data_IF_738964814737
#
_entry.id   IF_738964814737
#
_cell.length_a   1.000
_cell.length_b   1.000
_cell.length_c   1.000
_cell.angle_alpha   90.00
_cell.angle_beta   90.00
_cell.angle_gamma   90.00
#
_symmetry.space_group_name_H-M   'P 1'
#
loop_
_entity.id
_entity.type
_entity.pdbx_description
1 polymer ?
#
# COMPACT_ATOMS: atom_id res chain seq x y z
N UNK A 1 -6.29 -3.80 5.83
CA UNK A 1 -5.73 -2.12 4.95
C UNK A 1 -7.39 -1.36 4.05
N UNK A 2 -8.25 -0.21 4.42
CA UNK A 2 -8.67 0.67 3.43
C UNK A 2 -7.62 1.06 2.38
N UNK A 3 -8.60 1.45 1.50
CA UNK A 3 -8.04 2.22 0.26
C UNK A 3 -8.28 3.58 0.62
N UNK A 4 -7.44 4.35 0.69
CA UNK A 4 -7.99 6.01 1.07
C UNK A 4 -6.69 6.86 1.65
N UNK A 5 -6.36 7.88 0.61
CA UNK A 5 -5.55 9.29 1.63
C UNK A 5 -6.32 9.26 2.87
N UNK A 6 -5.35 10.55 3.67
CA UNK A 6 -4.66 10.76 5.05
C UNK A 6 -3.57 9.42 5.61
N UNK A 7 -3.26 9.56 6.63
CA UNK A 7 -2.18 8.68 7.82
C UNK A 7 -2.59 9.04 9.43
N UNK A 8 -1.84 8.42 10.21
CA UNK A 8 -1.55 8.46 11.02
C UNK A 8 -3.27 8.60 12.38
N UNK A 9 -4.15 7.92 11.88
CA UNK A 9 -5.29 7.39 12.50
C UNK A 9 -5.42 5.79 13.11
N UNK A 10 -6.04 5.21 13.84
CA UNK A 10 -5.96 4.03 14.04
C UNK A 10 -6.25 2.84 13.80
N UNK A 11 -6.61 3.77 12.24
CA UNK A 11 -7.01 2.68 11.17
C UNK A 11 -6.01 2.60 9.91
N UNK A 12 -5.91 1.05 9.61
CA UNK A 12 -4.73 1.27 8.85
C UNK A 12 -5.52 1.52 6.99
N UNK A 13 -4.10 2.17 6.34
CA UNK A 13 -4.71 2.51 5.26
C UNK A 13 -3.18 2.23 4.14
N UNK A 14 -3.62 1.74 3.10
CA UNK A 14 -3.10 1.82 1.60
C UNK A 14 -3.88 2.68 0.58
N UNK A 15 -2.36 3.92 -0.19
CA UNK A 15 -2.21 4.57 -1.12
C UNK A 15 -1.83 3.69 -2.09
N UNK A 16 -2.65 3.37 -2.94
CA UNK A 16 -1.51 3.22 -4.53
C UNK A 16 -1.52 4.14 -5.35
N UNK A 17 -0.45 4.42 -5.37
CA UNK A 17 0.18 5.32 -6.29
C UNK A 17 0.14 5.55 -7.94
N UNK A 18 -0.64 6.39 -8.87
CA UNK A 18 -0.47 6.25 -10.17
C UNK A 18 0.84 6.98 -10.58
N UNK A 19 2.43 6.50 -10.47
CA UNK A 19 3.62 6.85 -10.49
C UNK A 19 3.49 8.00 -12.11
N UNK A 20 2.81 7.27 -13.05
CA UNK A 20 2.92 7.56 -14.61
C UNK A 20 1.77 8.95 -14.41
N UNK A 21 1.35 9.09 -13.64
CA UNK A 21 0.77 10.70 -13.69
C UNK A 21 1.40 11.74 -12.42
N UNK A 22 1.66 11.29 -11.44
CA UNK A 22 2.77 11.90 -10.47
C UNK A 22 4.16 12.47 -10.82
N UNK A 23 4.61 11.66 -11.17
CA UNK A 23 6.26 11.89 -11.22
C UNK A 23 6.94 11.85 -12.79
N UNK A 24 7.22 12.61 -13.07
CA UNK A 24 7.91 12.55 -14.58
C UNK A 24 9.43 12.39 -14.84
N UNK A 25 10.30 11.96 -15.47
CA UNK A 25 12.19 11.57 -16.05
C UNK A 25 12.48 10.62 -15.21
N UNK A 26 13.80 10.79 -15.62
CA UNK A 26 14.39 9.59 -15.50
C UNK A 26 14.76 8.75 -14.19
N UNK A 27 14.57 9.72 -12.89
CA UNK A 27 14.75 9.06 -12.10
C UNK A 27 13.40 8.68 -11.31
N UNK A 28 11.93 8.35 -11.97
CA UNK A 28 10.65 7.93 -11.66
C UNK A 28 10.98 6.52 -11.32
N UNK A 29 10.46 5.43 -10.28
CA UNK A 29 10.94 4.55 -9.99
C UNK A 29 10.17 3.40 -10.68
N UNK A 30 10.63 2.63 -11.41
CA UNK A 30 9.68 1.02 -12.43
C UNK A 30 8.52 0.39 -11.18
N UNK A 31 7.51 -0.26 -11.58
CA UNK A 31 6.82 -0.78 -10.83
C UNK A 31 5.58 0.31 -10.20
N UNK A 32 5.13 -0.74 -9.22
CA UNK A 32 4.01 0.09 -8.75
C UNK A 32 4.58 0.48 -6.96
N UNK A 33 3.93 1.65 -6.92
CA UNK A 33 4.18 2.12 -5.97
C UNK A 33 3.11 2.41 -4.29
N UNK A 34 2.91 1.99 -3.49
CA UNK A 34 1.96 1.80 -2.52
C UNK A 34 2.44 2.31 -0.92
N UNK A 35 1.82 3.24 -0.70
CA UNK A 35 2.16 3.61 0.31
C UNK A 35 1.28 3.31 2.02
N UNK A 36 1.36 2.54 2.75
CA UNK A 36 1.66 2.02 4.38
C UNK A 36 1.36 3.08 5.13
N UNK A 37 0.09 3.30 5.44
CA UNK A 37 -0.49 4.10 7.09
C UNK A 37 -0.37 2.89 7.89
N UNK A 38 0.32 2.34 9.11
CA UNK A 38 0.10 1.47 10.07
C UNK A 38 -0.75 1.94 11.06
N UNK A 39 -1.95 1.61 11.35
CA UNK A 39 -2.82 1.71 12.14
C UNK A 39 -2.53 0.94 13.68
N UNK A 40 -3.52 0.92 14.46
CA UNK A 40 -3.17 0.28 15.37
C UNK A 40 -4.11 -1.14 15.43
N UNK A 41 -4.31 -1.91 14.82
CA UNK A 41 -5.15 -3.38 14.63
C UNK A 41 -3.95 -4.35 15.38
N UNK A 42 -4.12 -5.37 15.61
CA UNK A 42 -3.60 -6.45 15.96
C UNK A 42 -2.37 -6.68 14.65
N UNK A 43 -1.04 -6.86 15.53
CA UNK A 43 -0.02 -7.25 14.38
C UNK A 43 -0.45 -8.41 13.25
N UNK A 44 -0.79 -9.37 13.85
CA UNK A 44 -1.15 -10.73 13.03
C UNK A 44 -2.42 -10.66 12.15
N UNK A 45 -3.37 -9.79 12.13
CA UNK A 45 -3.91 -9.64 11.39
C UNK A 45 -4.01 -8.85 9.98
N UNK A 46 -2.61 -7.55 10.45
CA UNK A 46 -2.05 -7.10 9.64
C UNK A 46 -0.94 -7.46 8.28
N UNK A 47 -0.44 -8.39 8.82
CA UNK A 47 0.66 -9.61 8.28
C UNK A 47 -0.42 -10.66 7.34
N UNK A 48 -1.26 -11.02 8.21
CA UNK A 48 -2.29 -11.68 7.40
C UNK A 48 -3.04 -10.99 6.37
N UNK A 49 -3.12 -10.15 6.64
CA UNK A 49 -4.13 -9.25 5.17
C UNK A 49 -2.89 -8.72 4.05
N UNK A 50 -2.21 -8.11 4.31
CA UNK A 50 -0.57 -8.18 3.67
C UNK A 50 -0.39 -9.28 2.75
N UNK A 51 -0.44 -10.51 3.63
CA UNK A 51 -0.11 -11.48 2.94
C UNK A 51 -1.23 -12.05 1.93
N UNK A 52 -2.38 -11.76 2.08
CA UNK A 52 -3.08 -12.15 1.05
C UNK A 52 -3.13 -11.47 -0.06
N UNK A 53 -3.28 -9.98 0.12
CA UNK A 53 -3.18 -9.27 -0.64
C UNK A 53 -1.57 -9.70 -1.80
N UNK A 54 -0.71 -9.66 -1.31
CA UNK A 54 0.85 -10.22 -1.75
C UNK A 54 0.42 -10.87 -2.90
N UNK A 55 -0.25 -12.45 -2.33
CA UNK A 55 -0.48 -13.69 -3.13
C UNK A 55 -1.60 -13.15 -4.28
N UNK A 56 -2.46 -12.28 -4.06
CA UNK A 56 -3.70 -11.93 -5.22
C UNK A 56 -2.73 -11.38 -5.95
N UNK A 57 -2.03 -10.28 -5.48
CA UNK A 57 -1.15 -9.71 -6.94
C UNK A 57 -0.27 -10.33 -7.41
N UNK A 58 0.77 -11.64 -6.81
CA UNK A 58 1.88 -11.71 -7.52
C UNK A 58 1.84 -13.41 -7.90
N UNK A 59 0.67 -13.83 -7.94
CA UNK A 59 0.28 -15.17 -8.41
C UNK A 59 1.08 -15.57 -9.45
N UNK A 60 1.51 -16.37 -10.01
CA UNK A 60 2.32 -17.00 -11.06
C UNK A 60 0.97 -17.86 -11.52
#
# INVERSE_FOLDING_TARGET
>A
FKIGFSWGGPMSLAVPYDLDVMRSGPARPAGHLVRLSIGLESTEALQQDLHAGLQAAFRR
#
